data_IF_922262320686
#
_entry.id   IF_922262320686
#
_cell.length_a   1.000
_cell.length_b   1.000
_cell.length_c   1.000
_cell.angle_alpha   90.00
_cell.angle_beta   90.00
_cell.angle_gamma   90.00
#
_symmetry.space_group_name_H-M   'P 1'
#
loop_
_entity.id
_entity.type
_entity.pdbx_description
1 polymer ?
#
# COMPACT_ATOMS: atom_id res chain seq x y z
N UNK A 1 -22.06 54.27 37.36
CA UNK A 1 -21.10 55.04 36.94
C UNK A 1 -20.09 54.67 36.54
N UNK A 2 -19.43 54.67 35.69
CA UNK A 2 -19.53 55.37 34.69
C UNK A 2 -18.84 55.18 33.32
N UNK A 3 -19.86 55.29 32.17
CA UNK A 3 -19.40 54.63 30.47
C UNK A 3 -18.07 56.04 30.05
N UNK A 4 -17.74 55.90 28.78
CA UNK A 4 -18.54 55.12 27.93
C UNK A 4 -16.49 55.25 27.07
N UNK A 5 -16.65 54.68 25.42
CA UNK A 5 -15.88 54.80 24.04
C UNK A 5 -15.05 53.59 24.14
N UNK A 6 -15.64 52.82 23.53
CA UNK A 6 -15.86 52.53 21.96
C UNK A 6 -15.00 53.29 20.66
N UNK A 7 -13.85 52.50 19.93
CA UNK A 7 -13.64 52.54 18.59
C UNK A 7 -13.49 51.15 18.50
N UNK A 8 -14.50 50.37 17.63
CA UNK A 8 -14.28 50.16 16.23
C UNK A 8 -12.83 49.66 15.47
N UNK A 9 -12.74 48.96 14.31
CA UNK A 9 -13.85 48.20 13.59
C UNK A 9 -12.87 47.25 13.08
N UNK A 10 -13.70 45.98 12.10
CA UNK A 10 -13.60 44.98 11.64
C UNK A 10 -12.94 44.39 10.99
N UNK A 11 -12.59 43.25 11.07
CA UNK A 11 -12.69 42.45 9.59
C UNK A 11 -13.50 41.22 10.19
N UNK A 12 -14.71 41.07 10.17
CA UNK A 12 -15.56 39.96 9.44
C UNK A 12 -16.20 39.87 8.25
N UNK A 13 -15.41 38.61 7.27
CA UNK A 13 -16.09 38.06 6.17
C UNK A 13 -16.15 36.75 6.06
N UNK A 14 -18.02 36.66 7.13
CA UNK A 14 -18.22 35.06 6.60
C UNK A 14 -18.97 35.40 5.43
N UNK A 15 -18.82 34.29 4.26
CA UNK A 15 -19.14 34.33 2.61
C UNK A 15 -19.97 32.88 2.78
N UNK A 16 -21.37 32.34 3.35
CA UNK A 16 -21.77 31.60 3.14
C UNK A 16 -23.29 32.06 2.10
N UNK A 17 -22.87 32.05 1.02
CA UNK A 17 -24.10 32.25 -0.21
C UNK A 17 -23.84 31.14 -1.15
N UNK A 18 -24.88 30.20 -1.66
CA UNK A 18 -26.54 30.40 -1.96
C UNK A 18 -27.11 28.84 -1.86
N UNK A 19 -28.41 28.73 -1.42
CA UNK A 19 -29.00 27.81 -1.77
C UNK A 19 -29.45 27.63 -3.20
N UNK A 20 -29.79 27.08 -3.35
CA UNK A 20 -30.50 26.45 -5.03
C UNK A 20 -31.58 25.17 -4.43
N UNK A 21 -32.88 25.62 -4.35
CA UNK A 21 -33.54 24.43 -4.39
C UNK A 21 -34.04 23.81 -5.56
N UNK A 22 -33.71 22.53 -5.84
CA UNK A 22 -34.38 20.85 -5.68
C UNK A 22 -35.43 21.09 -6.68
N UNK A 23 -36.06 19.66 -7.48
CA UNK A 23 -35.51 18.51 -6.99
C UNK A 23 -35.15 17.65 -7.89
N UNK A 24 -34.46 16.49 -8.32
CA UNK A 24 -34.44 15.16 -9.24
C UNK A 24 -33.69 14.23 -8.53
N UNK A 25 -35.35 13.16 -7.91
CA UNK A 25 -35.00 11.83 -7.60
C UNK A 25 -33.57 11.15 -8.65
N UNK A 26 -32.62 11.08 -7.94
CA UNK A 26 -32.42 9.20 -8.35
C UNK A 26 -31.36 9.06 -6.46
N UNK A 27 -31.80 7.69 -6.13
CA UNK A 27 -31.68 7.19 -5.65
C UNK A 27 -30.30 6.42 -6.67
N UNK A 28 -29.49 5.67 -5.59
CA UNK A 28 -28.37 4.19 -5.74
C UNK A 28 -27.17 4.70 -6.16
N UNK A 29 -26.35 4.72 -5.69
CA UNK A 29 -25.13 3.16 -5.32
C UNK A 29 -23.94 3.67 -5.05
N UNK A 30 -23.37 2.76 -3.90
CA UNK A 30 -22.06 2.98 -4.09
C UNK A 30 -21.14 3.72 -4.34
N UNK A 31 -20.30 4.28 -2.86
CA UNK A 31 -18.82 2.93 -3.39
C UNK A 31 -18.06 3.05 -4.83
N UNK A 32 -17.47 4.05 -4.73
CA UNK A 32 -16.73 4.01 -6.35
C UNK A 32 -15.51 2.85 -5.66
N UNK A 33 -15.82 1.49 -5.60
CA UNK A 33 -15.13 0.44 -6.08
C UNK A 33 -15.11 0.78 -7.49
N UNK A 34 -13.74 1.03 -8.02
CA UNK A 34 -12.93 0.23 -9.26
C UNK A 34 -13.19 -0.76 -9.65
N UNK A 35 -14.65 -1.27 -10.33
CA UNK A 35 -14.52 -2.25 -11.15
C UNK A 35 -13.86 -2.63 -12.47
N UNK A 36 -12.57 -2.69 -11.84
CA UNK A 36 -11.86 -2.98 -13.60
C UNK A 36 -12.65 -4.18 -14.44
N UNK A 37 -13.30 -3.88 -14.95
CA UNK A 37 -13.78 -4.89 -15.56
C UNK A 37 -12.98 -5.21 -17.02
N UNK A 38 -12.14 -6.12 -16.99
CA UNK A 38 -11.34 -6.76 -17.73
C UNK A 38 -10.93 -8.18 -17.20
N UNK A 39 -12.00 -8.80 -18.24
CA UNK A 39 -12.02 -10.05 -18.14
C UNK A 39 -11.42 -11.41 -17.49
N UNK A 40 -11.60 -11.58 -16.26
CA UNK A 40 -11.09 -13.12 -15.12
C UNK A 40 -9.09 -12.50 -15.61
N UNK A 41 -8.87 -11.05 -15.95
CA UNK A 41 -7.75 -11.81 -15.74
C UNK A 41 -6.84 -11.20 -14.43
N UNK A 42 -6.54 -12.42 -14.34
CA UNK A 42 -6.01 -13.13 -12.86
C UNK A 42 -5.84 -12.23 -12.13
N UNK A 43 -6.66 -12.27 -10.70
CA UNK A 43 -6.73 -11.21 -9.97
C UNK A 43 -5.75 -11.27 -8.98
N UNK A 44 -4.75 -10.55 -9.47
CA UNK A 44 -3.33 -10.53 -9.03
C UNK A 44 -2.56 -9.20 -8.43
N UNK A 45 -2.02 -9.25 -6.65
CA UNK A 45 -1.56 -8.37 -6.05
C UNK A 45 0.10 -8.41 -6.86
N UNK A 46 0.78 -7.05 -6.62
CA UNK A 46 2.32 -7.67 -6.86
C UNK A 46 2.60 -7.36 -5.85
N UNK A 47 4.09 -8.11 -5.23
CA UNK A 47 4.46 -8.43 -3.95
C UNK A 47 5.43 -8.29 -4.16
N UNK A 48 6.52 -7.35 -2.55
CA UNK A 48 8.11 -7.55 -2.49
C UNK A 48 8.87 -8.23 -2.27
N UNK A 49 8.30 -9.94 -2.23
CA UNK A 49 8.65 -11.22 -2.28
C UNK A 49 8.10 -12.09 -3.45
N UNK A 50 7.26 -11.53 -4.33
CA UNK A 50 6.66 -12.46 -5.65
C UNK A 50 5.17 -11.84 -6.08
N UNK A 51 4.36 -12.21 -6.12
CA UNK A 51 2.73 -12.20 -6.55
C UNK A 51 2.13 -12.77 -5.72
N UNK A 52 1.00 -12.72 -5.89
CA UNK A 52 -0.66 -13.90 -4.98
C UNK A 52 -1.44 -13.23 -6.08
N UNK A 53 -2.07 -14.54 -6.27
CA UNK A 53 -3.24 -14.48 -6.86
C UNK A 53 -4.12 -14.72 -6.55
N UNK A 54 -5.89 -14.48 -6.81
CA UNK A 54 -7.21 -15.39 -6.12
C UNK A 54 -7.11 -16.74 -7.12
N UNK A 55 -7.51 -18.09 -5.68
CA UNK A 55 -7.85 -19.56 -6.69
C UNK A 55 -8.84 -19.23 -7.71
N UNK A 56 -8.83 -20.06 -9.18
CA UNK A 56 -9.23 -20.02 -9.88
C UNK A 56 -11.27 -20.44 -9.56
N UNK A 57 -11.86 -19.94 -10.27
CA UNK A 57 -13.36 -19.54 -10.00
C UNK A 57 -13.78 -18.57 -9.04
N UNK A 58 -12.92 -17.95 -8.64
CA UNK A 58 -13.51 -16.45 -7.63
C UNK A 58 -14.11 -15.69 -8.96
N UNK A 59 -15.12 -15.18 -8.17
CA UNK A 59 -16.47 -14.56 -8.53
C UNK A 59 -16.35 -13.23 -8.50
N UNK A 60 -15.85 -12.25 -6.87
CA UNK A 60 -15.22 -11.30 -6.88
C UNK A 60 -13.98 -11.37 -6.12
N UNK A 61 -13.37 -10.21 -6.25
CA UNK A 61 -11.98 -10.51 -6.50
C UNK A 61 -11.55 -8.52 -6.49
N UNK A 62 -10.88 -8.13 -5.02
CA UNK A 62 -10.10 -7.00 -5.14
C UNK A 62 -8.15 -7.29 -4.75
N UNK A 63 -7.96 -6.27 -5.98
CA UNK A 63 -5.82 -6.52 -5.63
C UNK A 63 -5.57 -5.34 -5.28
N UNK A 64 -4.98 -5.03 -4.03
CA UNK A 64 -4.21 -4.69 -3.50
C UNK A 64 -2.54 -4.78 -3.80
N UNK A 65 -2.00 -3.57 -4.38
CA UNK A 65 -0.19 -4.44 -4.13
C UNK A 65 0.64 -3.75 -3.49
N UNK A 66 1.73 -4.78 -3.00
CA UNK A 66 1.81 -4.50 -1.42
C UNK A 66 1.36 -5.32 -0.55
N UNK A 67 0.32 -5.60 -0.65
CA UNK A 67 -1.04 -6.26 0.53
C UNK A 67 -1.27 -7.40 0.01
N UNK A 68 -2.01 -8.09 -0.67
CA UNK A 68 -2.47 -9.48 -1.37
C UNK A 68 -3.89 -8.68 -1.88
N UNK A 69 -4.44 -9.74 -2.07
CA UNK A 69 -5.52 -9.72 -2.66
C UNK A 69 -6.90 -10.42 -2.14
N UNK A 70 -8.22 -9.95 -1.85
CA UNK A 70 -9.40 -10.37 -1.16
C UNK A 70 -10.03 -11.09 -2.34
N UNK A 71 -10.06 -12.07 -2.12
CA UNK A 71 -10.87 -13.19 -3.46
C UNK A 71 -12.68 -13.58 -2.27
N UNK A 72 -13.59 -13.53 -3.09
CA UNK A 72 -15.05 -14.11 -2.17
C UNK A 72 -15.53 -13.95 -0.94
N UNK A 73 -14.46 -12.35 -0.41
CA UNK A 73 -14.42 -12.18 1.13
C UNK A 73 -13.23 -12.73 2.01
N UNK A 74 -12.35 -13.71 1.41
CA UNK A 74 -11.27 -14.10 2.09
C UNK A 74 -10.05 -13.32 1.52
N UNK A 75 -9.50 -12.69 2.91
CA UNK A 75 -7.93 -12.12 2.25
C UNK A 75 -6.98 -12.96 2.14
N UNK A 76 -6.18 -12.85 1.38
CA UNK A 76 -4.71 -13.89 0.82
C UNK A 76 -3.89 -12.46 1.07
N UNK A 77 -2.73 -12.49 1.89
CA UNK A 77 -1.58 -11.93 2.25
C UNK A 77 -0.73 -12.01 1.13
N UNK A 78 -0.13 -11.13 0.67
CA UNK A 78 1.67 -11.16 -0.33
C UNK A 78 2.49 -11.51 0.74
N UNK A 79 2.87 -13.16 -0.22
CA UNK A 79 4.04 -13.87 0.72
C UNK A 79 5.40 -12.52 1.61
N UNK A 80 5.66 -13.34 2.79
CA UNK A 80 7.04 -12.70 3.49
C UNK A 80 8.01 -13.17 2.80
N UNK A 81 8.94 -12.60 2.46
CA UNK A 81 10.30 -13.40 2.59
C UNK A 81 11.05 -14.22 3.20
N UNK A 82 11.08 -15.59 3.19
CA UNK A 82 11.36 -16.38 3.99
C UNK A 82 13.23 -17.11 3.85
N UNK A 83 14.07 -15.51 3.17
CA UNK A 83 15.68 -15.90 3.50
C UNK A 83 16.03 -15.48 4.41
N UNK A 84 17.29 -15.12 4.68
CA UNK A 84 17.97 -14.81 5.76
C UNK A 84 18.08 -13.01 5.16
N UNK A 85 18.33 -12.19 6.01
CA UNK A 85 19.19 -11.33 5.88
C UNK A 85 20.50 -11.07 6.14
N UNK A 86 21.14 -10.39 4.78
CA UNK A 86 22.84 -10.37 4.40
C UNK A 86 23.28 -9.82 6.28
N UNK A 87 22.48 -8.63 6.60
CA UNK A 87 22.85 -8.07 8.33
C UNK A 87 23.03 -9.39 9.29
N UNK A 88 22.25 -10.93 9.47
CA UNK A 88 21.96 -11.96 10.07
C UNK A 88 23.23 -12.67 9.72
N UNK A 89 24.15 -12.71 8.72
CA UNK A 89 25.74 -12.62 8.64
C UNK A 89 26.44 -12.11 8.53
N UNK A 90 26.50 -10.62 9.04
CA UNK A 90 27.98 -9.99 9.00
C UNK A 90 28.65 -10.72 9.40
N UNK A 91 28.70 -11.40 11.13
CA UNK A 91 29.52 -11.79 11.86
C UNK A 91 29.77 -13.32 11.22
N UNK A 92 29.13 -13.48 10.22
CA UNK A 92 29.96 -14.96 9.54
C UNK A 92 30.67 -14.75 8.29
N UNK A 93 32.05 -14.94 8.36
CA UNK A 93 33.04 -14.98 7.96
C UNK A 93 32.52 -14.97 5.90
N UNK A 94 32.40 -14.85 4.94
CA UNK A 94 32.12 -15.32 3.34
C UNK A 94 33.26 -15.59 3.17
N UNK A 95 33.26 -17.11 2.70
CA UNK A 95 34.70 -17.94 2.28
C UNK A 95 35.15 -17.45 1.03
N UNK A 96 34.31 -16.96 -0.04
CA UNK A 96 34.49 -16.23 -0.99
C UNK A 96 33.82 -15.40 -1.77
N UNK A 97 34.78 -13.92 -1.84
CA UNK A 97 34.24 -12.97 -2.60
C UNK A 97 33.71 -13.31 -3.72
N UNK A 98 32.97 -12.17 -4.24
CA UNK A 98 31.99 -12.56 -5.44
C UNK A 98 30.74 -14.05 -5.31
N UNK A 99 30.48 -14.38 -4.24
CA UNK A 99 29.53 -15.82 -4.06
C UNK A 99 27.89 -15.17 -3.75
N UNK A 100 27.19 -15.72 -4.57
CA UNK A 100 25.76 -14.96 -4.07
C UNK A 100 24.98 -15.54 -4.09
N UNK A 101 23.79 -15.36 -2.71
CA UNK A 101 23.03 -16.02 -1.99
C UNK A 101 21.79 -14.93 -2.11
N UNK A 102 20.23 -16.11 -2.17
CA UNK A 102 19.39 -15.19 -1.68
C UNK A 102 19.54 -14.79 -0.58
N UNK A 103 18.41 -13.46 -0.25
CA UNK A 103 18.04 -12.55 0.83
C UNK A 103 17.11 -12.29 1.08
N UNK A 104 16.49 -11.55 2.24
CA UNK A 104 15.39 -10.61 2.53
C UNK A 104 15.91 -9.44 2.59
N UNK A 105 15.52 -8.19 1.96
CA UNK A 105 15.75 -6.53 1.99
C UNK A 105 15.01 -6.60 2.83
N UNK A 106 15.15 -4.96 3.75
CA UNK A 106 14.58 -4.48 4.57
C UNK A 106 13.26 -4.07 4.37
N UNK A 107 13.08 -3.96 2.96
CA UNK A 107 11.58 -3.63 2.21
C UNK A 107 10.55 -5.14 2.39
N UNK A 108 10.94 -6.39 2.60
CA UNK A 108 10.49 -7.57 2.59
C UNK A 108 10.60 -8.08 0.92
N UNK A 109 11.58 -7.62 0.40
CA UNK A 109 11.77 -8.30 -1.00
C UNK A 109 12.89 -9.48 -1.01
N UNK A 110 13.06 -9.54 -2.48
CA UNK A 110 13.68 -10.97 -2.34
C UNK A 110 14.75 -10.11 -3.06
N UNK A 111 15.99 -10.24 -2.48
CA UNK A 111 17.10 -9.97 -3.22
C UNK A 111 18.50 -10.77 -3.28
N UNK A 112 19.93 -10.40 -3.42
CA UNK A 112 21.03 -11.15 -3.40
C UNK A 112 21.78 -10.76 -2.35
N UNK A 113 22.12 -11.98 -1.15
CA UNK A 113 23.55 -11.04 -1.05
C UNK A 113 24.71 -11.37 -1.79
N UNK A 114 25.92 -10.60 -1.84
CA UNK A 114 27.40 -11.17 -2.26
C UNK A 114 28.19 -10.83 -1.27
N UNK A 115 29.31 -11.91 -1.45
CA UNK A 115 30.77 -11.73 -0.35
C UNK A 115 31.03 -10.43 -0.73
N UNK A 116 31.97 -9.41 0.25
CA UNK A 116 32.80 -8.48 -0.94
C UNK A 116 33.74 -9.16 0.28
N UNK A 117 34.87 -8.42 0.73
CA UNK A 117 35.99 -8.76 1.29
C UNK A 117 35.43 -9.19 3.25
N UNK A 118 34.81 -10.20 3.06
CA UNK A 118 34.46 -11.05 4.23
C UNK A 118 33.49 -10.31 4.79
N UNK A 119 32.62 -9.89 4.32
CA UNK A 119 31.12 -9.27 4.76
C UNK A 119 30.24 -9.33 3.55
N UNK A 120 28.78 -9.64 3.97
CA UNK A 120 27.81 -9.95 3.64
C UNK A 120 26.81 -8.19 2.90
N UNK A 121 26.86 -8.15 1.82
CA UNK A 121 25.45 -7.04 1.38
C UNK A 121 24.71 -7.73 0.74
N UNK A 122 23.02 -7.06 1.02
CA UNK A 122 22.32 -7.30 -0.06
C UNK A 122 21.90 -6.30 -0.75
N UNK A 123 21.65 -6.67 -2.52
CA UNK A 123 21.63 -5.35 -2.97
C UNK A 123 20.56 -6.09 -3.94
#
# INVERSE_FOLDING_TARGET
MKSFNLLLLACLTVLAVGCGEAPTEVADSGEEMSTSSEELSACTASCAAGSVSCPSGTTNCSAVNGQGVTCDGTFYACPTCSYFSCASRDTLECAMPGYETPCCRANGSVGKCRCGVKRWSCF
#
